data_IF_194055398446
#
_entry.id   IF_194055398446
#
_cell.length_a   1.000
_cell.length_b   1.000
_cell.length_c   1.000
_cell.angle_alpha   90.00
_cell.angle_beta   90.00
_cell.angle_gamma   90.00
#
_symmetry.space_group_name_H-M   'P 1'
#
loop_
_entity.id
_entity.type
_entity.pdbx_description
1 polymer ?
#
# COMPACT_ATOMS: atom_id res chain seq x y z
N UNK A 1 -24.29 -9.33 -1.80
CA UNK A 1 -23.05 -8.05 -2.24
C UNK A 1 -22.11 -8.34 -1.23
N UNK A 2 -20.82 -8.32 -1.78
CA UNK A 2 -19.43 -8.61 -0.92
C UNK A 2 -19.00 -6.87 -1.32
N UNK A 3 -19.80 -6.33 0.21
CA UNK A 3 -18.58 -4.87 0.77
C UNK A 3 -17.33 -5.01 0.66
N UNK A 4 -16.90 -4.73 -0.74
CA UNK A 4 -15.08 -4.66 -0.78
C UNK A 4 -14.72 -4.13 0.59
N UNK A 5 -13.38 -4.04 0.61
CA UNK A 5 -12.33 -3.63 1.70
C UNK A 5 -11.89 -2.35 1.08
N UNK A 6 -11.87 -1.46 1.78
CA UNK A 6 -10.67 -0.23 1.45
C UNK A 6 -10.29 -0.03 2.34
N UNK A 7 -8.75 0.38 2.17
CA UNK A 7 -7.14 0.46 2.82
C UNK A 7 -6.80 1.72 2.39
N UNK A 8 -6.70 2.57 3.69
CA UNK A 8 -6.38 4.22 3.06
C UNK A 8 -4.93 3.81 3.96
N UNK A 9 -4.21 4.06 3.20
CA UNK A 9 -2.20 4.05 3.70
C UNK A 9 -1.67 2.80 2.36
N UNK A 10 -0.64 3.09 2.67
CA UNK A 10 0.31 1.72 1.60
C UNK A 10 1.80 1.18 2.28
N UNK A 11 2.00 2.18 3.29
CA UNK A 11 2.75 1.56 4.21
C UNK A 11 2.92 -0.11 4.84
N UNK A 12 3.85 -0.29 5.78
CA UNK A 12 3.59 -2.00 6.22
C UNK A 12 2.30 -2.45 6.49
N UNK A 13 1.82 -1.86 7.28
CA UNK A 13 0.79 -2.10 7.99
C UNK A 13 -0.51 -2.74 6.75
N UNK A 14 -0.85 -1.35 6.07
CA UNK A 14 -1.30 -1.88 4.65
C UNK A 14 -0.93 -3.24 4.24
N UNK A 15 0.29 -3.26 3.52
CA UNK A 15 0.69 -4.57 3.24
C UNK A 15 0.75 -5.57 3.39
N UNK A 16 0.95 -5.68 5.21
CA UNK A 16 0.85 -7.03 5.69
C UNK A 16 -0.35 -7.22 5.81
N UNK A 17 -1.52 -6.43 6.27
CA UNK A 17 -3.46 -6.31 6.22
C UNK A 17 -3.67 -7.43 4.53
N UNK A 18 -3.15 -6.54 3.45
CA UNK A 18 -3.52 -7.11 2.45
C UNK A 18 -3.11 -8.03 1.58
N UNK A 19 -2.03 -9.34 2.77
CA UNK A 19 -1.37 -10.45 2.60
C UNK A 19 -1.84 -10.83 3.31
N UNK A 20 -2.48 -10.55 4.36
CA UNK A 20 -2.81 -11.34 5.45
C UNK A 20 -4.57 -11.64 5.21
N UNK A 21 -5.29 -10.75 4.43
CA UNK A 21 -6.84 -10.94 3.53
C UNK A 21 -6.54 -11.71 2.63
N UNK A 22 -5.65 -11.66 1.75
CA UNK A 22 -5.37 -13.15 1.06
C UNK A 22 -5.05 -14.38 0.33
N UNK A 23 -5.06 -14.12 1.67
CA UNK A 23 -4.92 -15.95 2.31
C UNK A 23 -5.64 -16.13 2.96
N UNK A 24 -6.83 -15.82 3.46
CA UNK A 24 -7.91 -15.76 3.95
C UNK A 24 -9.21 -15.66 2.63
N UNK A 25 -9.24 -15.09 1.50
CA UNK A 25 -10.13 -14.64 0.23
C UNK A 25 -9.20 -13.83 -0.29
N UNK A 26 -8.90 -14.83 -1.53
CA UNK A 26 -8.50 -14.70 -2.50
C UNK A 26 -8.96 -13.62 -3.81
N UNK A 27 -10.73 -13.63 -3.54
CA UNK A 27 -11.62 -13.09 -4.43
C UNK A 27 -12.18 -12.00 -3.75
N UNK A 28 -12.12 -11.43 -2.44
CA UNK A 28 -12.44 -9.98 -2.32
C UNK A 28 -12.43 -8.88 -2.54
N UNK A 29 -12.87 -7.67 -3.26
CA UNK A 29 -12.59 -6.77 -3.96
C UNK A 29 -11.85 -5.66 -2.68
N UNK A 30 -10.86 -5.67 -3.43
CA UNK A 30 -9.73 -4.70 -2.30
C UNK A 30 -9.26 -3.58 -3.16
N UNK A 31 -9.52 -2.62 -2.60
CA UNK A 31 -9.16 -0.87 -3.09
C UNK A 31 -8.09 -0.05 -1.95
N UNK A 32 -6.85 0.13 -2.27
CA UNK A 32 -5.71 0.95 -1.72
C UNK A 32 -5.63 2.18 -1.84
N UNK A 33 -5.86 3.06 -1.24
CA UNK A 33 -5.69 4.51 -1.52
C UNK A 33 -5.29 5.32 -0.51
N UNK A 34 -3.84 6.07 -1.27
CA UNK A 34 -3.15 7.09 0.23
C UNK A 34 -2.11 7.64 -1.01
N UNK A 35 -1.89 8.98 0.08
CA UNK A 35 -1.44 9.99 -0.54
C UNK A 35 0.29 10.23 -1.13
N UNK A 36 0.59 9.14 -1.13
CA UNK A 36 2.10 8.81 -1.51
C UNK A 36 2.22 7.78 -2.78
N UNK A 37 3.25 7.40 -3.23
CA UNK A 37 3.23 6.71 -4.55
C UNK A 37 3.05 4.80 -4.39
N UNK A 38 2.98 4.56 -2.95
CA UNK A 38 2.65 3.59 -2.82
C UNK A 38 3.60 2.56 -2.86
N UNK A 39 4.55 2.94 -3.31
CA UNK A 39 5.68 1.77 -3.84
C UNK A 39 6.32 1.06 -2.01
N UNK A 40 6.93 -0.04 -2.18
CA UNK A 40 7.69 -0.34 -0.77
C UNK A 40 8.97 0.09 -0.56
N UNK A 41 8.82 0.70 0.65
CA UNK A 41 10.11 0.72 1.42
C UNK A 41 10.29 0.21 2.46
N UNK A 42 11.58 0.69 2.98
CA UNK A 42 11.48 0.09 4.73
C UNK A 42 12.17 1.43 5.15
N UNK A 43 11.02 2.04 5.92
CA UNK A 43 10.81 3.27 6.58
C UNK A 43 11.79 3.34 7.92
N UNK A 44 12.14 2.36 8.10
CA UNK A 44 13.44 2.34 8.97
C UNK A 44 14.49 2.39 8.24
N UNK A 45 14.91 2.17 7.02
CA UNK A 45 16.27 2.20 6.72
C UNK A 45 16.65 3.29 6.13
N UNK A 46 15.59 4.57 5.97
CA UNK A 46 15.56 6.04 5.34
C UNK A 46 16.84 7.04 6.15
N UNK A 47 16.80 6.37 7.71
CA UNK A 47 17.94 7.22 8.58
C UNK A 47 19.59 6.49 8.10
N UNK A 48 19.46 5.26 7.55
CA UNK A 48 20.78 4.96 7.29
C UNK A 48 21.17 5.33 5.61
N UNK A 49 20.44 5.54 4.55
CA UNK A 49 20.76 5.80 3.18
C UNK A 49 21.73 6.57 3.12
N UNK A 50 21.53 8.04 3.31
CA UNK A 50 23.11 8.78 3.31
C UNK A 50 24.21 8.82 3.94
N UNK A 51 23.95 7.58 5.40
CA UNK A 51 25.40 6.69 5.83
C UNK A 51 26.28 6.13 4.47
N UNK A 52 25.00 5.63 4.02
CA UNK A 52 25.47 4.61 3.27
C UNK A 52 25.48 4.88 1.45
N UNK A 53 25.68 5.80 1.09
CA UNK A 53 25.45 6.33 -0.47
C UNK A 53 24.75 6.13 -1.17
N UNK A 54 23.55 5.38 -0.59
CA UNK A 54 22.32 5.36 -1.66
C UNK A 54 21.41 6.92 -1.95
N UNK A 55 20.79 6.34 -2.76
CA UNK A 55 19.47 7.58 -3.00
C UNK A 55 18.01 7.02 -2.76
N UNK A 56 17.53 7.81 -3.03
CA UNK A 56 15.85 7.51 -2.26
C UNK A 56 15.15 6.14 -3.29
N UNK A 57 15.08 6.37 -4.83
CA UNK A 57 14.82 5.07 -5.26
C UNK A 57 15.65 3.96 -5.38
N UNK A 58 16.66 3.84 -4.47
CA UNK A 58 17.35 2.73 -3.75
C UNK A 58 16.73 1.79 -2.89
N UNK A 59 15.92 2.53 -2.14
CA UNK A 59 14.77 2.28 -1.05
C UNK A 59 13.99 1.41 -1.59
N UNK A 60 13.38 1.29 -3.07
CA UNK A 60 12.23 1.07 -3.64
C UNK A 60 12.29 -0.35 -3.69
N UNK A 61 11.69 -1.18 -2.92
CA UNK A 61 11.63 -2.69 -2.87
C UNK A 61 10.75 -3.42 -4.00
N UNK A 62 10.01 -2.82 -3.96
CA UNK A 62 8.60 -3.21 -4.50
C UNK A 62 7.60 -2.21 -5.46
N UNK A 63 7.30 -2.14 -7.15
CA UNK A 63 6.66 -0.88 -7.02
C UNK A 63 5.22 -1.55 -6.24
N UNK A 64 4.49 -0.20 -6.51
CA UNK A 64 3.07 -0.13 -6.42
C UNK A 64 2.58 -1.08 -7.62
N UNK A 65 2.64 -1.04 -8.50
CA UNK A 65 1.76 -1.75 -9.56
C UNK A 65 2.24 -3.67 -9.37
N UNK A 66 3.48 -3.81 -9.63
CA UNK A 66 3.82 -5.18 -8.98
C UNK A 66 3.02 -5.58 -7.91
N UNK A 67 2.63 -5.12 -6.91
CA UNK A 67 1.95 -5.11 -5.70
C UNK A 67 0.23 -5.45 -6.41
N UNK A 68 0.09 -4.44 -6.83
CA UNK A 68 -1.18 -4.71 -7.35
C UNK A 68 -1.64 -5.94 -8.16
N UNK A 69 -0.76 -6.20 -9.11
CA UNK A 69 -0.58 -7.39 -9.75
C UNK A 69 -0.80 -8.57 -9.35
N UNK A 70 0.06 -8.69 -8.68
CA UNK A 70 0.64 -9.82 -7.19
C UNK A 70 -0.48 -10.10 -6.33
N UNK A 71 -1.36 -8.90 -6.15
CA UNK A 71 -2.72 -9.62 -5.02
C UNK A 71 -3.95 -8.57 -5.64
N UNK A 72 -4.13 -8.52 -7.00
CA UNK A 72 -5.35 -7.91 -7.49
C UNK A 72 -6.06 -6.72 -6.83
N UNK A 73 -4.75 -6.00 -6.67
CA UNK A 73 -5.71 -4.79 -6.01
C UNK A 73 -6.53 -3.42 -7.07
N UNK A 74 -7.01 -2.63 -6.10
CA UNK A 74 -7.67 -1.47 -7.06
C UNK A 74 -6.58 -0.72 -6.13
N UNK A 75 -5.78 0.60 -7.55
CA UNK A 75 -4.76 1.40 -6.46
C UNK A 75 -5.03 2.67 -7.08
N UNK A 76 -5.09 3.51 -5.84
CA UNK A 76 -5.20 4.89 -5.98
C UNK A 76 -4.22 5.94 -5.09
N UNK A 77 -2.98 5.50 -5.84
CA UNK A 77 -1.73 6.65 -5.77
C UNK A 77 -1.92 7.96 -5.83
N UNK A 78 -1.30 8.83 -4.94
CA UNK A 78 -1.19 10.34 -4.74
C UNK A 78 -2.77 10.70 -4.89
N UNK A 79 -2.87 9.91 -3.92
CA UNK A 79 -4.87 10.70 -3.49
C UNK A 79 -4.92 10.86 -2.12
N UNK A 80 -5.36 11.88 -1.64
CA UNK A 80 -5.73 11.92 -0.54
C UNK A 80 -7.38 11.75 0.05
N UNK A 81 -7.19 10.92 0.94
CA UNK A 81 -8.94 10.98 1.50
C UNK A 81 -8.87 12.25 2.33
N UNK A 82 -9.81 12.83 2.51
CA UNK A 82 -10.19 14.00 2.95
C UNK A 82 -10.67 14.12 4.28
N UNK A 83 -12.01 12.96 3.91
CA UNK A 83 -13.14 12.65 5.23
C UNK A 83 -13.44 11.22 4.90
N UNK A 84 -14.22 10.57 5.83
CA UNK A 84 -14.80 9.15 6.10
C UNK A 84 -15.91 9.28 6.88
N UNK A 85 -17.41 9.42 6.07
CA UNK A 85 -18.93 9.19 6.95
C UNK A 85 -19.09 7.55 6.90
N UNK A 86 -19.31 7.40 8.14
CA UNK A 86 -19.86 6.27 8.67
C UNK A 86 -21.35 5.90 8.76
N UNK A 87 -21.84 7.07 8.81
CA UNK A 87 -23.57 6.79 8.95
C UNK A 87 -24.20 7.16 7.28
N UNK A 88 -23.82 7.56 6.33
CA UNK A 88 -24.16 7.85 4.78
C UNK A 88 -24.82 6.42 4.21
#
# INVERSE_FOLDING_TARGET
MSNGIVIIGSGFAARQLVKNIRKQDATIPLTLIAADSMDEYNKPDISHVISQGQRADDLTRQTAGEFAEQFNLHLFPQTWVTDIDAEA
#
